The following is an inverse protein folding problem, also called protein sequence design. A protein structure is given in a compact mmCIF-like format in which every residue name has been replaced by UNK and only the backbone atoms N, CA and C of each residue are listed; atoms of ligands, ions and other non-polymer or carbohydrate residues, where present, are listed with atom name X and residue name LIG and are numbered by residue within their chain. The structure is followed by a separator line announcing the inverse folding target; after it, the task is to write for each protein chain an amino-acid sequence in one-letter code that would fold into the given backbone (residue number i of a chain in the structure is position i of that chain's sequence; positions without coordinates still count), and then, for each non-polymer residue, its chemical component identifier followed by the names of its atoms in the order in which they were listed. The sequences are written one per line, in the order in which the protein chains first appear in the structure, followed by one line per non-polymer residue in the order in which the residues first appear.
data_IF_606261427588
#
_entry.id   IF_606261427588
#
_cell.length_a   1.000
_cell.length_b   1.000
_cell.length_c   1.000
_cell.angle_alpha   90.00
_cell.angle_beta   90.00
_cell.angle_gamma   90.00
#
_symmetry.space_group_name_H-M   'P 1'
#
loop_
_entity.id
_entity.type
_entity.pdbx_description
1 polymer ?
#
# COMPACT_ATOMS: atom_id res chain seq x y z
N UNK A 1 19.09 -16.30 -13.03
CA UNK A 1 18.22 -16.17 -11.35
C UNK A 1 18.33 -15.08 -11.82
N UNK A 2 17.03 -13.99 -11.89
CA UNK A 2 17.21 -12.44 -12.12
C UNK A 2 15.96 -12.08 -10.79
N UNK A 3 16.58 -11.61 -9.67
CA UNK A 3 16.01 -10.98 -8.39
C UNK A 3 17.06 -10.34 -8.05
N UNK A 4 17.13 -9.15 -8.76
CA UNK A 4 17.83 -8.08 -7.95
C UNK A 4 18.06 -6.33 -8.51
N UNK A 5 16.49 -6.47 -9.18
CA UNK A 5 16.74 -4.85 -9.54
C UNK A 5 15.54 -4.12 -9.36
N UNK A 6 14.70 -4.95 -8.86
CA UNK A 6 13.35 -4.03 -8.25
C UNK A 6 13.19 -3.09 -7.24
N UNK A 7 13.82 -3.14 -6.38
CA UNK A 7 14.10 -2.18 -4.90
C UNK A 7 15.07 -0.80 -5.09
N UNK A 8 15.57 -0.84 -5.97
CA UNK A 8 16.40 0.11 -5.98
C UNK A 8 16.01 1.73 -6.79
N UNK A 9 14.71 1.45 -7.49
CA UNK A 9 13.73 2.99 -8.09
C UNK A 9 12.88 3.37 -7.11
N UNK A 10 12.48 2.23 -5.83
CA UNK A 10 11.94 2.50 -5.13
C UNK A 10 12.23 3.33 -3.97
N UNK A 11 13.23 3.60 -3.74
CA UNK A 11 14.62 4.68 -2.95
C UNK A 11 14.29 6.30 -3.36
N UNK A 12 13.16 6.48 -3.80
CA UNK A 12 12.98 7.84 -4.32
C UNK A 12 11.98 8.34 -4.07
N UNK A 13 10.62 7.20 -3.97
CA UNK A 13 9.00 7.67 -3.67
C UNK A 13 8.65 6.54 -2.89
N UNK A 14 7.93 7.07 -2.25
CA UNK A 14 6.94 6.02 -1.04
C UNK A 14 6.14 5.37 -1.94
N UNK A 15 5.73 4.32 -2.13
CA UNK A 15 4.75 3.67 -2.89
C UNK A 15 3.57 3.86 -1.99
N UNK A 16 3.25 4.01 -1.16
CA UNK A 16 1.89 4.63 -0.21
C UNK A 16 1.43 5.64 -0.56
N UNK A 17 2.78 6.97 -0.27
CA UNK A 17 2.80 8.23 -0.80
C UNK A 17 2.05 8.12 -2.32
N UNK A 18 2.54 7.86 -3.06
CA UNK A 18 2.44 7.63 -4.81
C UNK A 18 0.82 7.23 -4.84
N UNK A 19 0.37 5.70 -4.02
CA UNK A 19 -1.09 5.26 -4.15
C UNK A 19 -2.00 6.53 -3.18
N UNK A 20 -1.79 7.44 -2.47
CA UNK A 20 -2.44 7.83 -2.19
C UNK A 20 -2.51 9.49 -3.02
N UNK A 21 -1.44 9.80 -3.33
CA UNK A 21 -1.11 10.99 -4.64
C UNK A 21 -1.89 10.45 -6.06
N UNK A 22 -2.43 9.36 -5.95
CA UNK A 22 -3.09 9.02 -7.13
C UNK A 22 -4.34 8.55 -6.82
N UNK A 23 -4.94 8.51 -5.63
CA UNK A 23 -6.02 7.94 -5.09
C UNK A 23 -6.62 9.80 -5.07
N UNK A 24 -6.01 10.56 -4.73
CA UNK A 24 -6.39 12.03 -4.22
C UNK A 24 -6.77 12.83 -5.65
N UNK A 25 -5.67 12.44 -6.48
CA UNK A 25 -5.63 13.46 -7.86
C UNK A 25 -6.67 12.64 -8.64
N UNK A 26 -7.22 11.66 -8.05
CA UNK A 26 -7.94 10.60 -9.15
C UNK A 26 -7.33 10.38 -10.32
N UNK A 27 -6.06 10.13 -10.33
CA UNK A 27 -5.71 9.34 -11.58
C UNK A 27 -5.56 8.00 -11.19
N UNK A 28 -5.43 7.40 -12.74
CA UNK A 28 -5.87 6.22 -12.57
C UNK A 28 -4.39 4.69 -12.34
N UNK A 29 -4.90 4.05 -11.50
CA UNK A 29 -4.59 2.73 -10.82
C UNK A 29 -4.24 1.17 -11.83
N UNK A 30 -3.22 1.14 -12.18
CA UNK A 30 -3.42 -0.21 -13.20
C UNK A 30 -2.99 -1.62 -12.56
N UNK A 31 -3.60 -2.55 -12.08
CA UNK A 31 -3.75 -3.66 -11.61
C UNK A 31 -2.50 -4.67 -12.67
N UNK A 32 -1.48 -4.88 -12.94
CA UNK A 32 -1.08 -5.73 -13.81
C UNK A 32 -1.03 -7.28 -13.20
N UNK A 33 -1.10 -8.33 -13.83
CA UNK A 33 -0.72 -9.70 -13.85
C UNK A 33 1.09 -10.01 -14.13
N UNK A 34 1.47 -10.92 -13.40
CA UNK A 34 2.44 -11.28 -13.81
C UNK A 34 3.23 -11.07 -15.40
N UNK A 35 2.31 -11.35 -16.18
CA UNK A 35 2.62 -10.81 -17.59
C UNK A 35 2.73 -9.09 -17.97
N UNK A 36 2.71 -8.81 -17.36
CA UNK A 36 2.76 -7.44 -17.75
C UNK A 36 1.71 -6.68 -17.95
N UNK A 37 0.36 -7.77 -17.73
CA UNK A 37 -0.73 -6.98 -18.73
C UNK A 37 -1.84 -6.71 -17.66
N UNK A 38 -2.70 -5.28 -18.48
CA UNK A 38 -3.68 -5.02 -17.00
C UNK A 38 -4.61 -5.86 -16.79
N UNK A 39 -5.36 -5.97 -15.92
CA UNK A 39 -6.34 -6.46 -15.11
C UNK A 39 -7.43 -5.72 -14.41
N UNK A 40 -8.54 -6.11 -14.07
CA UNK A 40 -9.43 -5.57 -13.48
C UNK A 40 -9.90 -5.90 -12.02
N UNK A 41 -8.94 -7.12 -11.80
CA UNK A 41 -9.20 -7.83 -10.28
C UNK A 41 -8.02 -8.02 -9.49
N UNK A 42 -8.09 -7.85 -8.30
CA UNK A 42 -6.93 -7.45 -7.23
C UNK A 42 -6.90 -9.04 -6.92
N UNK A 43 -7.38 -9.85 -7.44
CA UNK A 43 -6.88 -11.42 -7.26
C UNK A 43 -6.53 -11.93 -8.45
N UNK A 44 -6.11 -11.46 -9.37
CA UNK A 44 -5.13 -11.54 -10.64
C UNK A 44 -3.96 -10.54 -10.80
N UNK A 45 -4.05 -9.50 -9.99
CA UNK A 45 -2.90 -8.49 -9.65
C UNK A 45 -1.78 -8.78 -9.30
N UNK A 46 -0.47 -9.02 -9.66
CA UNK A 46 0.98 -9.45 -9.35
C UNK A 46 1.58 -7.72 -9.14
N UNK A 47 1.22 -6.91 -9.79
CA UNK A 47 1.59 -5.41 -9.31
C UNK A 47 1.11 -4.68 -9.47
N UNK A 48 1.05 -3.42 -8.91
CA UNK A 48 0.16 -2.09 -9.27
C UNK A 48 1.03 -1.14 -9.92
N UNK A 49 0.73 -0.29 -10.95
CA UNK A 49 1.01 0.40 -11.58
C UNK A 49 0.82 2.09 -11.21
N UNK A 50 1.61 2.95 -10.64
CA UNK A 50 1.64 3.65 -9.73
C UNK A 50 1.62 5.34 -10.80
N UNK A 51 1.13 5.83 -10.62
CA UNK A 51 1.70 7.43 -11.70
C UNK A 51 2.72 8.02 -10.76
N UNK A 52 3.73 8.28 -11.13
CA UNK A 52 4.56 9.49 -10.71
C UNK A 52 5.37 10.38 -11.59
N UNK A 53 6.21 11.66 -10.79
CA UNK A 53 6.34 12.68 -11.68
C UNK A 53 7.08 12.29 -13.16
N UNK A 54 8.03 11.25 -12.87
CA UNK A 54 8.66 11.08 -14.47
C UNK A 54 8.22 9.70 -15.00
N UNK A 55 6.86 8.93 -14.76
CA UNK A 55 5.77 8.05 -15.42
C UNK A 55 5.59 7.44 -14.80
N UNK A 56 5.52 5.66 -14.49
CA UNK A 56 4.41 5.12 -14.08
C UNK A 56 5.55 4.04 -12.61
N UNK A 57 6.07 3.66 -11.77
CA UNK A 57 6.33 2.94 -10.93
C UNK A 57 5.54 1.95 -10.51
N UNK A 58 5.85 0.74 -10.96
CA UNK A 58 5.28 -0.77 -10.78
C UNK A 58 6.17 -1.39 -9.47
N UNK A 59 4.44 -1.50 -8.64
CA UNK A 59 5.08 -1.95 -7.10
C UNK A 59 4.26 -3.19 -6.54
N UNK A 60 4.83 -4.34 -6.58
CA UNK A 60 4.20 -5.84 -5.94
C UNK A 60 3.45 -5.33 -4.96
N UNK A 61 2.10 -6.87 -5.27
CA UNK A 61 0.85 -6.51 -4.60
C UNK A 61 1.14 -6.52 -3.05
N UNK A 62 2.06 -7.54 -2.94
CA UNK A 62 2.56 -7.84 -1.51
C UNK A 62 3.44 -7.17 -0.85
N UNK A 63 3.79 -6.23 -1.43
CA UNK A 63 4.85 -4.94 -1.30
C UNK A 63 4.50 -4.30 0.33
N UNK A 64 5.15 -4.75 1.42
CA UNK A 64 4.61 -3.92 2.81
C UNK A 64 4.92 -2.59 2.76
N UNK A 65 3.25 -1.64 2.65
CA UNK A 65 3.65 -0.16 2.71
C UNK A 65 3.79 0.29 4.15
N UNK A 66 4.83 1.60 4.28
CA UNK A 66 5.01 1.90 5.45
C UNK A 66 3.97 2.52 6.80
N UNK A 67 2.85 1.78 6.42
CA UNK A 67 1.69 1.86 7.57
C UNK A 67 1.55 0.66 8.27
N UNK A 68 1.37 1.10 9.83
CA UNK A 68 1.64 0.12 11.11
C UNK A 68 0.41 -0.22 11.10
N UNK A 69 0.07 -1.59 11.25
CA UNK A 69 -1.01 -2.44 11.52
C UNK A 69 -1.41 -2.27 13.13
N UNK A 70 -2.45 -1.99 13.74
CA UNK A 70 -2.82 -1.87 15.01
C UNK A 70 -2.15 -2.66 16.14
N UNK A 71 -1.56 -2.14 17.15
CA UNK A 71 -0.60 -3.30 17.81
C UNK A 71 0.77 -3.49 17.81
N UNK A 72 1.15 -3.10 16.33
CA UNK A 72 2.41 -3.34 16.00
C UNK A 72 3.56 -2.40 16.99
N UNK A 73 5.04 -3.11 17.45
CA UNK A 73 5.64 -2.78 18.50
C UNK A 73 6.45 -0.66 17.31
N UNK A 74 6.70 -0.12 18.29
CA UNK A 74 7.10 1.15 17.71
C UNK A 74 8.44 1.06 16.86
N UNK A 75 9.10 0.09 17.04
CA UNK A 75 10.61 0.36 16.98
C UNK A 75 10.21 -0.86 15.12
N UNK A 76 8.87 -1.40 15.24
CA UNK A 76 8.64 -2.49 13.77
C UNK A 76 9.41 -1.35 12.82
N UNK A 77 9.87 -2.14 11.74
CA UNK A 77 10.18 -1.64 10.54
C UNK A 77 9.52 -2.49 9.31
N UNK A 78 9.05 -1.35 8.18
CA UNK A 78 8.70 -2.66 7.07
C UNK A 78 9.33 -3.61 6.94
N UNK A 79 10.53 -3.26 6.59
CA UNK A 79 11.67 -3.97 5.59
C UNK A 79 12.18 -5.31 6.33
N UNK A 80 12.21 -5.38 8.11
CA UNK A 80 12.79 -6.53 8.90
C UNK A 80 11.25 -7.14 9.85
N UNK A 81 10.14 -6.87 9.38
CA UNK A 81 8.97 -7.15 10.14
C UNK A 81 7.76 -6.79 9.70
N UNK A 82 7.72 -7.32 8.20
CA UNK A 82 6.65 -6.98 7.22
C UNK A 82 5.14 -7.04 7.79
N UNK A 83 4.79 -8.19 8.32
CA UNK A 83 3.60 -8.68 9.20
C UNK A 83 3.28 -7.48 9.94
N UNK A 84 3.85 -6.53 10.41
CA UNK A 84 3.37 -5.64 11.47
C UNK A 84 2.78 -4.38 10.33
N UNK A 85 2.87 -4.56 9.48
CA UNK A 85 2.60 -3.17 8.36
C UNK A 85 1.74 -3.92 7.34
N UNK A 86 0.97 -2.68 6.81
CA UNK A 86 -0.43 -3.67 5.82
C UNK A 86 0.52 -3.51 4.74
N UNK A 87 0.18 -4.46 3.33
CA UNK A 87 0.72 -4.71 2.25
C UNK A 87 -0.24 -3.85 1.29
N UNK A 88 0.42 -3.73 -0.34
CA UNK A 88 -0.17 -2.52 -0.80
C UNK A 88 -1.64 -3.24 -1.29
N UNK A 89 -2.04 -4.48 -1.28
CA UNK A 89 -3.10 -5.60 -1.88
C UNK A 89 -3.91 -5.33 -0.93
N UNK A 90 -3.89 -5.18 0.75
CA UNK A 90 -4.69 -4.45 1.86
C UNK A 90 -4.95 -3.43 1.94
N UNK A 91 -4.22 -2.60 1.56
CA UNK A 91 -4.42 -0.88 1.50
C UNK A 91 -5.22 -0.55 0.41
N UNK A 92 -5.18 -1.12 -0.53
CA UNK A 92 -5.79 -0.71 -1.99
C UNK A 92 -7.08 -1.72 -1.88
N UNK A 93 -7.30 -3.06 -1.36
CA UNK A 93 -8.92 -3.46 -1.21
C UNK A 93 -9.19 -3.41 -0.27
N UNK A 94 -9.08 -1.96 0.86
CA UNK A 94 -9.65 -1.34 1.97
C UNK A 94 -10.22 0.22 1.27
N UNK A 95 -10.07 0.54 0.48
CA UNK A 95 -9.89 1.96 -0.36
C UNK A 95 -11.42 0.98 -1.18
N UNK A 96 -11.03 0.28 -2.27
CA UNK A 96 -11.58 -0.16 -3.07
C UNK A 96 -13.45 -0.68 -2.43
N UNK A 97 -13.50 -0.69 -1.53
CA UNK A 97 -14.35 -1.23 -0.24
C UNK A 97 -14.98 -0.89 0.46
N UNK A 98 -14.43 0.86 1.04
CA UNK A 98 -14.95 1.85 1.61
C UNK A 98 -16.16 2.31 1.75
N UNK A 99 -16.90 2.63 0.63
CA UNK A 99 -18.58 2.62 0.15
C UNK A 99 -19.53 1.31 0.62
N UNK A 100 -18.91 0.15 0.61
CA UNK A 100 -19.60 -1.15 0.61
C UNK A 100 -20.11 -1.65 2.07
N UNK A 101 -19.86 -0.80 2.99
CA UNK A 101 -19.61 -1.68 4.14
C UNK A 101 -18.96 -2.44 4.48
N UNK A 102 -18.79 -2.78 6.35
CA UNK A 102 -17.88 -3.48 6.50
C UNK A 102 -18.01 -4.83 6.25
N UNK A 103 -18.92 -5.81 5.96
CA UNK A 103 -19.57 -7.15 5.80
C UNK A 103 -18.84 -7.45 4.91
N UNK A 104 -18.97 -6.58 3.80
CA UNK A 104 -18.94 -6.74 2.45
C UNK A 104 -17.49 -6.86 1.95
N UNK A 105 -16.57 -5.55 2.37
CA UNK A 105 -15.19 -5.40 2.75
C UNK A 105 -14.53 -6.92 3.19
N UNK A 106 -14.81 -7.29 4.39
CA UNK A 106 -13.98 -8.57 5.17
C UNK A 106 -14.55 -9.78 4.15
N UNK A 107 -15.48 -9.84 3.84
CA UNK A 107 -15.49 -10.67 1.99
C UNK A 107 -14.79 -10.75 1.51
N UNK A 108 -14.62 -9.74 0.81
CA UNK A 108 -13.72 -9.20 -0.23
C UNK A 108 -12.26 -9.75 -0.06
N UNK A 109 -11.88 -9.26 1.08
CA UNK A 109 -10.34 -9.01 1.94
C UNK A 109 -10.13 -10.35 1.98
N UNK A 110 -10.89 -11.40 2.86
CA UNK A 110 -10.25 -12.83 2.87
C UNK A 110 -10.74 -13.83 1.32
N UNK A 111 -11.42 -13.70 0.30
CA UNK A 111 -11.50 -14.05 -1.19
C UNK A 111 -10.22 -13.52 -1.89
N UNK A 112 -9.79 -12.20 -1.37
CA UNK A 112 -8.46 -12.20 -2.06
C UNK A 112 -7.36 -12.59 -1.21
N UNK A 113 -7.02 -13.20 0.06
CA UNK A 113 -5.65 -13.58 0.74
C UNK A 113 -5.34 -12.14 1.41
N UNK A 114 -6.25 -11.09 1.43
CA UNK A 114 -5.45 -9.67 2.07
C UNK A 114 -5.88 -9.70 3.64
N UNK A 115 -5.06 -8.66 3.76
CA UNK A 115 -5.46 -8.12 5.66
C UNK A 115 -6.19 -7.34 5.60
N UNK A 116 -7.04 -7.05 6.65
CA UNK A 116 -8.00 -6.20 7.17
C UNK A 116 -7.61 -4.68 7.50
N UNK A 117 -7.81 -3.35 7.51
CA UNK A 117 -7.89 -2.60 8.10
C UNK A 117 -9.35 -2.65 8.97
N UNK A 118 -9.21 -2.41 10.09
CA UNK A 118 -10.07 -2.59 11.48
C UNK A 118 -10.56 -1.65 11.46
N UNK A 119 -12.11 -1.41 11.63
CA UNK A 119 -12.80 -0.75 11.82
C UNK A 119 -12.14 1.02 12.71
N UNK A 120 -11.95 1.11 13.35
CA UNK A 120 -10.80 2.18 14.02
C UNK A 120 -10.44 2.32 13.29
N UNK A 121 -9.67 2.26 12.52
CA UNK A 121 -8.48 2.59 11.79
C UNK A 121 -8.96 3.41 10.41
N UNK A 122 -9.84 2.95 9.99
CA UNK A 122 -10.76 2.64 8.47
C UNK A 122 -10.38 4.47 8.24
N UNK A 123 -11.09 5.53 8.64
CA UNK A 123 -11.31 6.67 8.68
C UNK A 123 -10.05 7.23 8.71
N UNK A 124 -8.97 7.01 9.45
CA UNK A 124 -7.54 7.34 9.96
C UNK A 124 -6.56 7.09 8.20
N UNK A 125 -7.48 5.83 7.76
CA UNK A 125 -6.13 5.12 6.86
C UNK A 125 -7.14 6.22 5.33
N UNK A 126 -8.50 6.36 5.21
CA UNK A 126 -9.27 6.90 4.33
C UNK A 126 -8.57 8.20 3.72
N UNK A 127 -8.83 9.10 4.78
CA UNK A 127 -8.56 10.34 5.21
C UNK A 127 -7.07 10.79 4.59
N UNK A 128 -5.99 9.84 5.38
CA UNK A 128 -4.58 10.15 4.63
C UNK A 128 -4.44 9.60 3.14
N UNK A 129 -5.20 8.48 2.80
CA UNK A 129 -5.27 8.28 1.32
C UNK A 129 -5.84 9.39 0.21
N UNK A 130 -6.47 9.85 0.62
CA UNK A 130 -7.49 11.32 0.14
C UNK A 130 -6.52 12.35 0.21
N UNK A 131 -5.65 12.78 1.01
CA UNK A 131 -4.72 13.81 1.46
C UNK A 131 -5.41 14.87 2.14
N UNK A 132 -6.35 14.19 2.93
CA UNK A 132 -7.42 15.17 3.81
C UNK A 132 -6.67 15.15 5.53
N UNK A 133 -5.41 14.70 5.75
CA UNK A 133 -4.83 14.70 6.81
C UNK A 133 -3.86 15.72 7.01
N UNK A 134 -4.35 16.89 8.33
CA UNK A 134 -4.25 17.90 8.47
C UNK A 134 -2.49 17.94 8.43
N UNK A 135 -1.78 18.38 8.17
CA UNK A 135 -0.09 18.70 8.13
C UNK A 135 0.46 17.79 9.23
N UNK A 136 -0.08 16.73 9.59
CA UNK A 136 0.86 15.63 10.08
C UNK A 136 0.46 14.20 9.79
N UNK A 137 1.69 13.71 9.18
CA UNK A 137 1.40 12.42 9.04
C UNK A 137 0.78 11.19 10.35
N UNK A 138 -0.10 10.37 9.86
CA UNK A 138 -0.82 9.68 11.12
C UNK A 138 1.02 9.16 11.24
N UNK A 139 0.41 9.22 12.83
CA UNK A 139 1.66 7.87 13.88
C UNK A 139 1.77 6.69 13.44
N UNK A 140 0.97 6.15 12.50
CA UNK A 140 1.02 4.68 11.96
C UNK A 140 1.86 4.77 10.55
N UNK A 141 2.16 6.02 9.74
CA UNK A 141 2.93 5.96 8.75
C UNK A 141 4.64 6.29 9.43
N UNK A 142 5.32 5.09 8.86
CA UNK A 142 6.89 5.69 8.74
C UNK A 142 7.70 6.21 8.04
N UNK A 143 8.62 6.86 8.27
CA UNK A 143 8.96 7.62 6.95
C UNK A 143 10.24 6.18 6.15
N UNK A 144 9.97 6.50 4.85
CA UNK A 144 10.77 5.30 4.30
C UNK A 144 12.65 5.45 4.41
N UNK A 145 12.72 6.59 4.73
CA UNK A 145 14.10 6.51 5.60
C UNK A 145 14.08 5.81 6.80
N UNK A 146 13.47 5.74 7.10
CA UNK A 146 13.57 4.79 8.40
C UNK A 146 13.72 3.60 8.48
N UNK A 147 12.79 3.08 7.00
CA UNK A 147 12.35 1.57 6.37
C UNK A 147 13.59 0.85 6.04
N UNK A 148 14.86 2.34 5.64
CA UNK A 148 16.02 2.04 4.57
C UNK A 148 16.94 1.74 5.51
N UNK A 149 16.94 2.19 6.70
CA UNK A 149 18.09 2.27 7.34
C UNK A 149 18.96 1.06 8.02
N UNK A 150 19.83 0.37 7.83
CA UNK A 150 21.17 -0.33 8.31
C UNK A 150 20.82 -1.51 8.14
N UNK A 151 21.39 -1.76 6.82
CA UNK A 151 22.49 -2.99 6.46
C UNK A 151 23.70 -2.50 6.57
N UNK A 152 24.56 -2.39 7.61
CA UNK A 152 26.03 -2.43 7.73
C UNK A 152 26.21 -3.69 7.95
#
# INVERSE_FOLDING_TARGET
MANLVLAASASKFDPLLLLGQAISARTDIHLLSNDNTKVFNLSLAMHLSLPAPNGRVSVPISLSMCYRKPGAPHEASPARDPDHFYDSQSILCFYLNQDKGFATYIQEANQKGCSFVSATKQKAVADFLAGKSASTEPSSVVALEAALCRGH
#
